data_IF_641886454698
#
_entry.id   IF_641886454698
#
_cell.length_a   1.000
_cell.length_b   1.000
_cell.length_c   1.000
_cell.angle_alpha   90.00
_cell.angle_beta   90.00
_cell.angle_gamma   90.00
#
_symmetry.space_group_name_H-M   'P 1'
#
loop_
_entity.id
_entity.type
_entity.pdbx_description
1 polymer ?
#
# COMPACT_ATOMS: atom_id res chain seq x y z
N UNK A 1 -7.26 13.57 -12.87
CA UNK A 1 -6.67 12.64 -11.26
C UNK A 1 -7.52 12.40 -10.74
N UNK A 2 -8.26 13.51 -10.35
CA UNK A 2 -9.18 13.16 -9.46
C UNK A 2 -9.92 11.79 -9.17
N UNK A 3 -10.29 11.09 -10.59
CA UNK A 3 -10.61 9.81 -10.57
C UNK A 3 -9.84 8.68 -9.88
N UNK A 4 -8.30 9.22 -10.07
CA UNK A 4 -7.81 8.19 -9.57
C UNK A 4 -7.58 7.90 -7.93
N UNK A 5 -8.22 9.07 -7.50
CA UNK A 5 -8.12 9.06 -6.19
C UNK A 5 -9.49 8.07 -5.56
N UNK A 6 -10.51 8.17 -6.49
CA UNK A 6 -11.88 7.73 -6.13
C UNK A 6 -11.73 6.38 -6.70
N UNK A 7 -10.87 5.73 -7.63
CA UNK A 7 -10.12 4.33 -7.44
C UNK A 7 -9.50 3.96 -6.53
N UNK A 8 -8.41 4.77 -5.56
CA UNK A 8 -7.94 4.00 -5.13
C UNK A 8 -8.56 4.42 -3.47
N UNK A 9 -9.86 4.92 -3.17
CA UNK A 9 -10.66 4.46 -2.27
C UNK A 9 -11.33 3.30 -2.33
N UNK A 10 -11.57 2.50 -3.14
CA UNK A 10 -11.49 1.46 -3.34
C UNK A 10 -10.25 0.10 -2.88
N UNK A 11 -10.00 0.93 -2.57
CA UNK A 11 -8.39 -0.48 -1.62
C UNK A 11 -9.36 -0.42 -0.38
N UNK A 12 -9.73 0.73 0.31
CA UNK A 12 -10.24 0.80 1.76
C UNK A 12 -11.43 -0.27 2.04
N UNK A 13 -12.31 0.03 0.79
CA UNK A 13 -13.46 -0.64 0.18
C UNK A 13 -13.57 -2.38 0.46
N UNK A 14 -12.09 -2.87 -0.31
CA UNK A 14 -11.99 -4.33 -0.22
C UNK A 14 -11.32 -4.20 0.93
N UNK A 15 -10.08 -3.74 1.71
CA UNK A 15 -9.84 -4.04 2.97
C UNK A 15 -10.79 -4.69 4.27
N UNK A 16 -12.34 -4.09 3.98
CA UNK A 16 -13.47 -4.30 4.72
C UNK A 16 -14.03 -4.96 3.97
N UNK A 17 -14.71 -5.04 3.08
CA UNK A 17 -15.47 -6.16 2.60
C UNK A 17 -15.89 -7.56 3.24
N UNK A 18 -16.83 -7.76 4.28
CA UNK A 18 -16.77 -9.03 5.08
C UNK A 18 -17.29 -10.47 3.83
N UNK A 19 -17.63 -10.10 2.71
CA UNK A 19 -18.04 -10.92 1.54
C UNK A 19 -16.67 -11.59 1.08
N UNK A 20 -15.80 -10.90 1.46
CA UNK A 20 -14.58 -11.64 1.01
C UNK A 20 -13.60 -12.22 1.86
N UNK A 21 -13.12 -12.95 1.84
CA UNK A 21 -12.15 -13.93 2.79
C UNK A 21 -11.06 -13.15 3.09
N UNK A 22 -10.96 -12.91 5.02
CA UNK A 22 -9.98 -12.03 5.26
C UNK A 22 -8.35 -11.67 4.45
N UNK A 23 -7.54 -12.95 4.44
CA UNK A 23 -6.50 -12.80 3.73
C UNK A 23 -6.44 -12.42 2.18
N UNK A 24 -7.77 -12.82 1.64
CA UNK A 24 -7.77 -12.26 0.10
C UNK A 24 -8.11 -10.72 0.18
N UNK A 25 -9.03 -10.37 0.92
CA UNK A 25 -9.12 -8.97 0.99
C UNK A 25 -7.69 -7.61 0.39
N UNK A 26 -6.56 -8.17 1.28
CA UNK A 26 -5.05 -7.49 0.97
C UNK A 26 -4.57 -7.20 -0.02
N UNK A 27 -4.83 -9.11 -0.62
CA UNK A 27 -4.16 -9.55 -1.63
C UNK A 27 -5.21 -8.63 -2.68
N UNK A 28 -6.67 -8.61 -3.08
CA UNK A 28 -7.46 -8.03 -4.18
C UNK A 28 -6.90 -6.45 -3.74
N UNK A 29 -7.00 -6.02 -2.52
CA UNK A 29 -6.92 -4.26 -2.77
C UNK A 29 -5.85 -4.25 -2.78
N UNK A 30 -4.63 -4.74 -2.64
CA UNK A 30 -3.07 -4.21 -3.50
C UNK A 30 -3.11 -4.36 -4.76
N UNK A 31 -3.49 -5.46 -4.97
CA UNK A 31 -3.71 -5.61 -6.52
C UNK A 31 -4.50 -4.66 -7.28
N UNK A 32 -6.02 -4.50 -6.64
CA UNK A 32 -6.42 -3.12 -7.52
C UNK A 32 -5.55 -2.05 -7.53
N UNK A 33 -5.18 -1.37 -6.66
CA UNK A 33 -3.98 -0.31 -6.13
C UNK A 33 -3.15 -0.23 -7.08
N UNK A 34 -2.26 -1.41 -7.36
CA UNK A 34 -1.04 -1.29 -7.82
C UNK A 34 -1.73 -1.24 -9.62
N UNK A 35 -3.01 -2.08 -9.90
CA UNK A 35 -3.08 -1.74 -11.39
C UNK A 35 -3.42 -0.42 -11.59
N UNK A 36 -4.60 0.23 -10.52
CA UNK A 36 -4.44 2.00 -10.86
C UNK A 36 -3.34 2.93 -10.77
N UNK A 37 -1.95 2.35 -10.52
CA UNK A 37 -1.33 3.03 -10.91
C UNK A 37 -0.15 2.83 -12.27
N UNK A 38 -1.13 2.41 -13.09
CA UNK A 38 -0.55 1.66 -14.20
C UNK A 38 -0.28 2.59 -15.08
N UNK A 39 0.66 2.98 -15.41
CA UNK A 39 1.23 4.22 -16.46
C UNK A 39 1.58 5.61 -16.16
N UNK A 40 1.65 5.81 -14.77
CA UNK A 40 2.29 6.06 -14.24
C UNK A 40 3.62 6.67 -14.18
N UNK A 41 4.13 7.33 -14.52
CA UNK A 41 5.47 7.67 -14.70
C UNK A 41 6.52 8.56 -13.60
N UNK A 42 7.64 8.42 -13.32
CA UNK A 42 8.19 9.51 -12.86
C UNK A 42 8.10 10.74 -12.78
N UNK A 43 7.90 11.28 -14.37
CA UNK A 43 7.57 12.47 -14.74
C UNK A 43 6.42 12.68 -14.33
N UNK A 44 5.57 12.28 -14.64
CA UNK A 44 4.24 12.51 -14.38
C UNK A 44 4.02 12.63 -12.95
N UNK A 45 4.12 12.10 -11.68
CA UNK A 45 4.00 11.94 -10.53
C UNK A 45 5.47 13.64 -9.86
N UNK A 46 6.57 13.61 -10.95
CA UNK A 46 7.35 14.91 -10.55
C UNK A 46 6.20 16.18 -10.75
N UNK A 47 5.59 16.49 -12.30
CA UNK A 47 4.70 17.40 -12.57
C UNK A 47 3.70 17.60 -11.84
N UNK A 48 3.11 16.22 -11.46
CA UNK A 48 1.91 16.40 -9.99
C UNK A 48 2.11 17.28 -8.84
N UNK A 49 3.44 17.00 -8.57
CA UNK A 49 3.91 17.31 -7.30
C UNK A 49 4.27 19.43 -7.59
N UNK A 50 5.17 19.22 -8.45
CA UNK A 50 5.60 20.90 -8.81
C UNK A 50 4.61 21.37 -9.61
N UNK A 51 3.86 21.09 -10.17
CA UNK A 51 2.64 21.92 -10.82
C UNK A 51 1.27 22.04 -10.29
N UNK A 52 0.70 20.92 -9.55
CA UNK A 52 -0.65 21.03 -9.37
C UNK A 52 -0.67 20.59 -7.15
N UNK A 53 -0.10 21.41 -6.78
CA UNK A 53 -0.55 21.04 -5.26
C UNK A 53 -1.47 20.70 -4.40
N UNK A 54 -2.40 21.26 -4.85
CA UNK A 54 -3.98 20.74 -4.66
C UNK A 54 -4.21 19.59 -4.74
N UNK A 55 -3.93 18.72 -6.09
CA UNK A 55 -3.90 17.79 -6.31
C UNK A 55 -2.98 16.33 -5.53
N UNK A 56 -1.74 17.01 -5.28
CA UNK A 56 -0.42 16.74 -4.70
C UNK A 56 -1.33 16.26 -3.26
N UNK A 57 -1.85 17.27 -2.64
CA UNK A 57 -2.30 17.50 -1.21
C UNK A 57 -3.54 16.04 -0.72
N UNK A 58 -4.23 16.03 -2.05
CA UNK A 58 -5.46 15.10 -1.98
C UNK A 58 -4.33 13.52 -1.68
N UNK A 59 -3.46 13.37 -2.84
CA UNK A 59 -2.10 12.51 -2.22
C UNK A 59 -2.20 12.05 -1.11
N UNK A 60 -1.46 13.20 -0.41
CA UNK A 60 -1.10 13.17 0.90
C UNK A 60 -2.49 12.86 2.25
N UNK A 61 -3.53 13.51 1.36
CA UNK A 61 -4.87 12.66 2.80
C UNK A 61 -5.00 11.57 2.28
N UNK A 62 -5.09 10.68 0.88
CA UNK A 62 -5.36 9.75 0.50
C UNK A 62 -3.96 8.69 1.51
N UNK A 63 -2.78 8.91 1.77
CA UNK A 63 -1.98 8.33 2.62
C UNK A 63 -2.22 8.25 3.93
N UNK A 64 -2.45 9.40 4.55
CA UNK A 64 -2.58 9.43 5.63
C UNK A 64 -4.03 8.44 6.10
N UNK A 65 -4.87 8.40 5.63
CA UNK A 65 -6.27 7.99 5.66
C UNK A 65 -5.67 6.13 5.38
N UNK A 66 -5.08 6.51 4.50
CA UNK A 66 -4.72 4.55 4.16
C UNK A 66 -3.97 4.04 5.22
N UNK A 67 -3.12 5.09 6.11
CA UNK A 67 -2.48 4.27 7.56
C UNK A 67 -3.63 3.81 8.73
N UNK A 68 -4.35 4.69 8.63
CA UNK A 68 -5.10 4.41 9.64
C UNK A 68 -6.01 3.27 9.40
N UNK A 69 -6.39 3.09 7.90
CA UNK A 69 -7.38 1.76 7.41
C UNK A 69 -6.36 0.77 7.78
N UNK A 70 -4.91 0.57 7.46
CA UNK A 70 -4.19 -0.80 7.37
C UNK A 70 -4.34 -0.96 8.47
N UNK A 71 -3.86 0.11 9.47
CA UNK A 71 -3.66 -0.28 11.44
C UNK A 71 -4.94 -1.36 11.68
N UNK A 72 -6.01 -1.11 11.65
CA UNK A 72 -7.50 -1.81 11.76
C UNK A 72 -7.16 -3.12 10.61
N UNK A 73 -6.71 -3.04 9.39
CA UNK A 73 -6.50 -3.99 9.14
C UNK A 73 -5.39 -5.12 9.73
N UNK A 74 -4.67 -4.58 9.98
CA UNK A 74 -3.44 -5.35 10.66
C UNK A 74 -3.87 -5.79 11.93
N UNK A 75 -4.38 -4.83 13.13
CA UNK A 75 -4.67 -5.38 14.32
C UNK A 75 -5.58 -6.51 14.52
N UNK A 76 -7.11 -5.89 13.07
CA UNK A 76 -7.78 -7.24 12.86
C UNK A 76 -7.11 -8.72 12.76
N UNK A 77 -6.01 -8.71 11.98
CA UNK A 77 -5.29 -9.93 11.34
C UNK A 77 -4.53 -10.79 12.55
N UNK A 78 -3.84 -9.76 13.12
CA UNK A 78 -2.96 -10.36 14.53
C UNK A 78 -4.42 -11.08 15.36
N UNK A 79 -5.70 -10.32 15.51
CA UNK A 79 -6.65 -10.75 16.61
C UNK A 79 -7.11 -11.95 15.95
N UNK A 80 -7.50 -12.09 15.09
CA UNK A 80 -7.42 -13.71 13.93
C UNK A 80 -6.98 -14.89 14.17
N UNK A 81 -5.51 -13.90 14.75
CA UNK A 81 -4.11 -15.11 14.66
C UNK A 81 -3.84 -15.54 12.79
N UNK A 82 -4.32 -14.55 11.86
CA UNK A 82 -4.16 -14.93 10.68
C UNK A 82 -2.19 -14.34 10.62
N UNK A 83 -2.25 -12.79 10.92
CA UNK A 83 -1.06 -12.21 11.26
C UNK A 83 -0.33 -12.54 12.36
N UNK A 84 1.16 -12.39 11.85
CA UNK A 84 1.83 -12.42 13.37
C UNK A 84 1.57 -11.17 13.88
N UNK A 85 2.14 -11.79 15.34
CA UNK A 85 2.34 -10.08 16.36
C UNK A 85 3.33 -9.21 16.21
N UNK A 86 2.84 -8.41 15.80
CA UNK A 86 3.85 -7.36 15.98
C UNK A 86 3.61 -5.39 16.18
N UNK A 87 4.06 -4.59 16.08
CA UNK A 87 3.61 -3.26 16.85
C UNK A 87 2.91 -2.85 15.20
N UNK A 88 1.44 -2.41 15.40
CA UNK A 88 0.50 -2.26 14.17
C UNK A 88 0.98 -0.86 13.71
N UNK A 89 1.60 0.51 14.68
CA UNK A 89 2.10 1.64 14.46
C UNK A 89 3.55 1.81 13.79
N UNK A 90 4.28 0.92 14.11
CA UNK A 90 5.52 1.01 13.91
C UNK A 90 5.05 0.26 12.61
N UNK A 91 4.66 -0.84 11.90
CA UNK A 91 4.21 -1.43 10.17
C UNK A 91 3.80 -0.43 9.72
N UNK A 92 2.79 0.86 10.05
CA UNK A 92 2.21 1.88 9.64
C UNK A 92 2.76 2.61 9.35
N UNK A 93 3.68 2.87 10.41
CA UNK A 93 4.70 4.14 9.75
C UNK A 93 5.81 3.48 8.50
N UNK A 94 6.15 2.71 8.63
CA UNK A 94 6.81 1.75 7.32
C UNK A 94 6.83 2.17 6.26
N UNK A 95 5.74 1.64 6.39
CA UNK A 95 4.02 1.75 5.23
C UNK A 95 4.32 2.96 4.51
N UNK A 96 4.29 4.30 5.58
CA UNK A 96 4.14 5.43 4.95
C UNK A 96 5.10 6.12 4.74
N UNK A 97 6.23 5.58 5.19
CA UNK A 97 7.94 5.43 4.90
C UNK A 97 7.74 5.05 3.35
N UNK A 98 7.99 3.92 3.13
CA UNK A 98 8.01 3.61 1.80
C UNK A 98 6.76 3.64 0.63
N UNK A 99 6.17 4.17 1.08
CA UNK A 99 4.70 4.95 0.24
C UNK A 99 5.80 5.91 -0.10
N UNK A 100 6.22 7.05 0.29
CA UNK A 100 6.84 8.39 0.03
C UNK A 100 8.27 8.09 -1.16
N UNK A 101 8.53 7.06 -0.83
CA UNK A 101 10.00 6.23 -1.33
C UNK A 101 9.90 6.44 -3.00
N UNK A 102 8.28 5.25 -2.69
CA UNK A 102 7.60 4.70 -4.10
C UNK A 102 6.76 5.84 -5.09
N UNK A 103 6.82 6.64 -4.39
CA UNK A 103 5.97 7.70 -5.55
C UNK A 103 7.42 8.80 -5.90
N UNK A 104 8.22 8.55 -5.17
CA UNK A 104 9.38 9.73 -5.77
C UNK A 104 10.21 9.48 -7.05
N UNK A 105 9.82 10.64 -7.47
CA UNK A 105 10.54 10.28 -9.33
C UNK A 105 11.92 10.33 -9.16
N UNK A 106 12.88 10.83 -8.45
CA UNK A 106 13.96 11.01 -7.89
C UNK A 106 14.85 9.21 -8.28
N UNK A 107 13.50 8.69 -7.04
CA UNK A 107 14.18 6.95 -6.62
C UNK A 107 13.63 6.03 -7.82
N UNK A 108 13.14 6.39 -8.31
CA UNK A 108 12.29 5.31 -9.44
C UNK A 108 13.30 5.60 -10.48
N UNK A 109 13.64 7.12 -11.08
CA UNK A 109 14.47 7.12 -11.97
C UNK A 109 15.69 6.47 -11.34
N UNK A 110 16.47 6.48 -10.24
CA UNK A 110 17.99 5.79 -9.61
C UNK A 110 17.70 4.59 -9.93
N UNK A 111 16.46 3.84 -9.72
CA UNK A 111 16.83 2.25 -9.74
C UNK A 111 16.16 1.38 -10.98
N UNK A 112 15.44 2.50 -12.05
CA UNK A 112 14.96 1.87 -13.33
C UNK A 112 13.80 1.46 -12.71
N UNK A 113 13.01 1.87 -12.22
CA UNK A 113 11.68 1.18 -11.65
C UNK A 113 10.11 1.53 -11.88
N UNK A 114 9.08 1.43 -12.17
CA UNK A 114 7.70 1.72 -12.08
C UNK A 114 7.50 2.04 -11.00
N UNK A 115 6.38 2.95 -10.45
CA UNK A 115 5.94 3.20 -9.68
C UNK A 115 5.05 1.80 -8.84
N UNK A 116 4.65 1.10 -10.23
CA UNK A 116 3.53 -0.11 -10.67
C UNK A 116 4.11 -1.10 -9.90
N UNK A 117 5.47 -1.41 -10.76
CA UNK A 117 6.59 -2.20 -9.99
C UNK A 117 6.91 -2.29 -8.71
N UNK A 118 7.23 -0.95 -8.34
CA UNK A 118 7.75 -0.53 -6.79
C UNK A 118 6.89 -1.16 -5.91
N UNK A 119 5.55 -0.67 -6.02
CA UNK A 119 4.29 -1.33 -5.17
C UNK A 119 3.88 -2.53 -5.10
N UNK A 120 3.87 -2.76 -6.77
CA UNK A 120 3.52 -4.71 -6.36
C UNK A 120 4.34 -5.35 -5.72
N UNK A 121 5.66 -5.21 -5.97
CA UNK A 121 6.90 -5.75 -5.10
C UNK A 121 6.61 -5.90 -3.97
N UNK A 122 6.65 -4.25 -3.49
CA UNK A 122 6.65 -4.35 -1.71
C UNK A 122 5.12 -4.95 -1.13
N UNK A 123 3.93 -5.26 -1.52
CA UNK A 123 3.15 -5.27 -1.10
C UNK A 123 3.34 -7.43 -1.28
N UNK A 124 3.80 -7.57 -2.08
CA UNK A 124 3.76 -9.21 -2.25
C UNK A 124 4.75 -9.72 -1.08
N UNK A 125 6.15 -8.59 -0.99
CA UNK A 125 6.68 -8.35 0.17
C UNK A 125 6.36 -8.65 1.49
N UNK A 126 5.14 -7.60 1.79
CA UNK A 126 4.96 -7.64 3.09
C UNK A 126 3.79 -8.31 3.22
N UNK A 127 3.39 -8.96 2.34
CA UNK A 127 2.00 -9.26 2.85
C UNK A 127 2.53 -10.98 3.04
N UNK A 128 3.07 -11.82 2.36
CA UNK A 128 4.03 -12.41 2.83
C UNK A 128 5.11 -12.70 4.26
N UNK A 129 5.48 -11.76 4.39
CA UNK A 129 6.13 -11.11 5.55
C UNK A 129 5.47 -11.41 7.05
N UNK A 130 3.97 -10.49 7.17
CA UNK A 130 3.22 -10.60 7.64
C UNK A 130 2.16 -11.90 8.03
N UNK A 131 1.80 -12.92 7.10
CA UNK A 131 0.97 -13.86 7.25
C UNK A 131 1.53 -15.18 8.10
N UNK A 132 0.61 -15.27 8.90
CA UNK A 132 1.31 -16.85 9.99
C UNK A 132 1.39 -17.79 8.98
N UNK A 133 2.48 -18.65 9.16
CA UNK A 133 2.82 -19.94 7.99
C UNK A 133 3.62 -21.07 8.81
N UNK A 134 2.87 -22.64 8.95
CA UNK A 134 3.03 -23.40 9.55
C UNK A 134 5.11 -23.86 8.66
N UNK A 135 4.94 -23.23 7.30
CA UNK A 135 5.86 -23.74 6.63
C UNK A 135 7.34 -22.37 6.99
N UNK A 136 7.16 -21.29 7.81
CA UNK A 136 8.18 -20.89 8.15
C UNK A 136 9.78 -21.68 8.59
N UNK A 137 10.50 -21.45 7.51
CA UNK A 137 11.61 -22.59 8.10
C UNK A 137 12.63 -21.73 9.38
N UNK A 138 12.45 -20.56 9.71
CA UNK A 138 13.51 -19.85 10.28
C UNK A 138 12.65 -20.83 11.57
N UNK A 139 13.36 -21.24 12.31
CA UNK A 139 13.36 -21.94 13.62
C UNK A 139 14.21 -20.94 15.10
N UNK A 140 13.19 -19.88 15.43
CA UNK A 140 14.01 -18.78 16.09
C UNK A 140 14.40 -18.96 16.79
#
# INVERSE_FOLDING_TARGET
MWFKLIELQKFRDLLFDESIEFTERYYKGARFFTTSLKGMSALYLEDLKNYFPKTWADVDLFREKSAENIKTYYQAGINKGVFRSFNVDMMAESDLFFFDMMIDAKFLRKHDITVEEAFAQYFKMKFYGVLVTEKLVFSN
#
